data_IF_953112796550
#
_entry.id   IF_953112796550
#
_cell.length_a   1.000
_cell.length_b   1.000
_cell.length_c   1.000
_cell.angle_alpha   90.00
_cell.angle_beta   90.00
_cell.angle_gamma   90.00
#
_symmetry.space_group_name_H-M   'P 1'
#
loop_
_entity.id
_entity.type
_entity.pdbx_description
1 polymer ?
#
# COMPACT_ATOMS: atom_id res chain seq x y z
N UNK A 1 -19.94 15.53 22.07
CA UNK A 1 -19.41 14.16 21.43
C UNK A 1 -17.73 14.15 21.58
N UNK A 2 -17.01 14.05 22.37
CA UNK A 2 -15.61 14.25 22.18
C UNK A 2 -14.83 12.75 22.04
N UNK A 3 -14.63 12.72 19.73
CA UNK A 3 -14.23 11.47 19.24
C UNK A 3 -12.79 11.73 19.44
N UNK A 4 -12.35 11.11 20.49
CA UNK A 4 -10.88 10.79 20.81
C UNK A 4 -10.32 9.22 20.00
N UNK A 5 -9.14 9.27 19.38
CA UNK A 5 -9.11 8.38 18.47
C UNK A 5 -8.10 7.60 19.89
N UNK A 6 -8.34 6.24 19.37
CA UNK A 6 -7.11 5.60 20.18
C UNK A 6 -5.39 5.83 20.38
N UNK A 7 -4.82 6.00 21.52
CA UNK A 7 -3.33 6.26 21.04
C UNK A 7 -2.81 5.85 19.93
N UNK A 8 -2.89 4.44 19.92
CA UNK A 8 -2.42 3.62 18.89
C UNK A 8 -2.02 4.03 17.51
N UNK A 9 -4.02 4.39 16.98
CA UNK A 9 -3.96 4.59 16.18
C UNK A 9 -3.23 6.02 15.56
N UNK A 10 -3.29 7.18 16.48
CA UNK A 10 -2.67 8.32 16.63
C UNK A 10 -1.09 8.09 16.15
N UNK A 11 -0.36 7.27 16.87
CA UNK A 11 0.80 6.61 16.86
C UNK A 11 0.79 6.30 15.45
N UNK A 12 0.36 5.15 14.75
CA UNK A 12 0.06 4.94 13.64
C UNK A 12 0.67 5.69 12.37
N UNK A 13 -0.81 7.09 12.69
CA UNK A 13 -0.70 8.24 11.69
C UNK A 13 0.81 8.95 12.12
N UNK A 14 1.10 9.12 13.01
CA UNK A 14 2.18 10.10 13.14
C UNK A 14 3.78 9.09 12.33
N UNK A 15 3.80 7.82 12.82
CA UNK A 15 4.53 6.97 12.26
C UNK A 15 4.71 6.78 10.61
N UNK A 16 3.58 7.13 10.16
CA UNK A 16 3.10 7.15 8.61
C UNK A 16 3.83 8.43 8.01
N UNK A 17 3.23 9.49 8.61
CA UNK A 17 3.40 11.29 8.39
C UNK A 17 4.69 11.35 8.40
N UNK A 18 6.07 10.53 8.99
CA UNK A 18 7.00 10.66 9.00
C UNK A 18 7.83 10.02 7.92
N UNK A 19 7.95 8.56 7.50
CA UNK A 19 7.82 8.41 6.25
C UNK A 19 7.23 9.36 5.55
N UNK A 20 6.41 9.67 4.88
CA UNK A 20 5.87 10.45 4.06
C UNK A 20 6.97 11.01 4.06
N UNK A 21 7.04 12.25 4.90
CA UNK A 21 7.77 13.19 4.85
C UNK A 21 9.69 12.93 4.93
N UNK A 22 10.18 11.94 5.24
CA UNK A 22 11.43 11.70 5.65
C UNK A 22 11.58 10.75 3.99
N UNK A 23 10.92 10.10 4.04
CA UNK A 23 11.11 9.49 2.81
C UNK A 23 10.54 9.38 1.14
N UNK A 24 9.46 10.04 0.98
CA UNK A 24 8.53 10.29 0.11
C UNK A 24 8.75 11.51 -0.51
N UNK A 25 8.71 12.77 0.50
CA UNK A 25 8.51 13.98 -0.26
C UNK A 25 10.32 14.49 -0.63
N UNK A 26 11.41 14.01 -0.42
CA UNK A 26 12.33 14.33 -0.88
C UNK A 26 12.66 14.35 -2.44
N UNK A 27 11.73 12.83 -3.13
CA UNK A 27 11.58 13.02 -4.28
C UNK A 27 10.73 13.16 -5.12
N UNK A 28 9.76 14.03 -4.59
CA UNK A 28 8.43 14.30 -5.40
C UNK A 28 8.73 14.81 -6.54
N UNK A 29 9.53 16.57 -6.10
CA UNK A 29 9.90 16.97 -7.54
C UNK A 29 10.86 15.99 -9.19
N UNK A 30 11.91 15.58 -8.56
CA UNK A 30 12.74 14.16 -9.31
C UNK A 30 11.99 13.59 -9.86
N UNK A 31 10.44 12.70 -9.30
CA UNK A 31 9.44 11.94 -10.08
C UNK A 31 9.08 12.84 -10.83
N UNK A 32 8.16 13.74 -10.20
CA UNK A 32 7.18 15.13 -11.46
C UNK A 32 7.79 15.22 -12.85
N UNK A 33 9.33 15.59 -12.39
CA UNK A 33 10.07 16.02 -13.49
C UNK A 33 10.17 14.87 -14.46
N UNK A 34 10.75 13.83 -13.91
CA UNK A 34 10.48 12.21 -14.82
C UNK A 34 9.97 11.88 -15.50
N UNK A 35 8.36 12.19 -14.68
CA UNK A 35 6.77 11.62 -15.18
C UNK A 35 7.08 9.63 -14.76
N UNK A 36 8.20 9.53 -13.66
CA UNK A 36 8.42 8.17 -13.47
C UNK A 36 9.45 7.89 -11.75
N UNK A 37 8.83 6.93 -11.23
CA UNK A 37 10.01 6.16 -10.04
C UNK A 37 11.43 5.53 -10.59
N UNK A 38 12.31 6.04 -10.36
CA UNK A 38 13.62 4.83 -10.67
C UNK A 38 13.11 3.59 -10.30
N UNK A 39 13.65 2.63 -10.63
CA UNK A 39 13.53 1.04 -10.23
C UNK A 39 14.29 1.03 -8.83
N UNK A 40 15.11 1.36 -8.66
CA UNK A 40 16.43 1.29 -7.11
C UNK A 40 15.16 2.18 -6.22
N UNK A 41 15.11 2.90 -6.40
CA UNK A 41 14.39 4.34 -5.41
C UNK A 41 12.84 3.56 -5.35
N UNK A 42 11.99 2.97 -6.24
CA UNK A 42 11.18 2.06 -5.57
C UNK A 42 11.26 0.99 -4.56
N UNK A 43 12.08 -0.06 -4.99
CA UNK A 43 12.83 -0.86 -4.47
C UNK A 43 13.13 -0.42 -2.67
N UNK A 44 13.68 0.51 -3.00
CA UNK A 44 14.29 1.31 -1.38
C UNK A 44 13.04 1.52 -0.37
N UNK A 45 12.05 2.45 -1.09
CA UNK A 45 11.22 2.54 -0.25
C UNK A 45 9.88 1.61 -0.19
N UNK A 46 10.47 0.65 -1.02
CA UNK A 46 9.24 -0.75 -0.36
C UNK A 46 9.70 -1.13 0.57
N UNK A 47 11.17 -1.84 0.26
CA UNK A 47 11.89 -1.98 1.31
C UNK A 47 11.35 -1.82 2.99
N UNK A 48 11.87 0.05 2.95
CA UNK A 48 11.62 0.84 4.16
C UNK A 48 9.82 0.60 4.54
N UNK A 49 8.84 0.90 3.49
CA UNK A 49 7.78 0.63 4.06
C UNK A 49 7.67 -1.14 4.63
N UNK A 50 8.19 -2.39 4.42
CA UNK A 50 8.05 -3.33 4.89
C UNK A 50 8.45 -3.46 5.92
N UNK A 51 10.00 -2.65 6.38
CA UNK A 51 10.62 -2.98 7.72
C UNK A 51 9.10 -2.13 8.80
N UNK A 52 8.99 -1.04 8.25
CA UNK A 52 8.12 -0.35 9.25
C UNK A 52 6.42 -1.11 9.92
N UNK A 53 6.49 -1.77 9.20
CA UNK A 53 5.12 -2.40 8.85
C UNK A 53 4.29 -1.38 8.35
N UNK A 54 4.43 -0.50 7.18
CA UNK A 54 3.65 0.44 6.61
C UNK A 54 3.19 -0.91 5.11
N UNK A 55 3.69 -1.54 4.88
CA UNK A 55 3.68 -2.53 3.49
C UNK A 55 2.38 -3.22 3.43
N UNK A 56 1.30 -3.53 2.80
CA UNK A 56 0.49 -4.08 3.14
C UNK A 56 -0.77 -4.04 4.53
N UNK A 57 -0.75 -2.88 4.58
CA UNK A 57 -1.63 -2.59 5.91
C UNK A 57 -3.26 -3.19 5.83
N UNK A 58 -3.51 -3.47 4.80
CA UNK A 58 -5.07 -4.03 4.56
C UNK A 58 -5.27 -5.48 4.33
N UNK A 59 -4.42 -5.87 4.73
CA UNK A 59 -4.23 -7.50 4.51
C UNK A 59 -4.71 -7.99 6.08
N UNK A 60 -5.02 -9.47 6.23
CA UNK A 60 -5.33 -9.63 7.63
C UNK A 60 -4.73 -10.34 8.42
N UNK A 61 -4.02 -10.79 9.61
CA UNK A 61 -3.14 -11.18 10.11
C UNK A 61 -2.72 -12.94 9.25
N UNK A 62 -3.55 -13.53 9.00
CA UNK A 62 -3.66 -15.17 8.24
C UNK A 62 -2.78 -14.93 6.91
N UNK A 63 -3.11 -13.85 6.47
CA UNK A 63 -2.25 -13.36 4.93
C UNK A 63 -1.25 -13.12 5.30
N UNK A 64 -0.80 -12.87 6.90
CA UNK A 64 0.80 -12.36 6.61
C UNK A 64 0.55 -11.03 7.32
N UNK A 65 -0.45 -9.70 6.87
CA UNK A 65 -0.65 -8.53 7.26
C UNK A 65 -0.69 -8.00 8.89
N UNK A 66 -0.85 -6.66 9.01
CA UNK A 66 -0.89 -6.69 10.43
C UNK A 66 -2.29 -6.54 10.70
N UNK A 67 -3.61 -6.84 10.35
CA UNK A 67 -4.66 -7.36 10.44
C UNK A 67 -5.19 -5.70 10.92
N UNK A 68 -5.32 -4.72 10.59
CA UNK A 68 -5.54 -3.30 11.14
C UNK A 68 -7.22 -2.91 11.06
N UNK A 69 -7.57 -2.72 12.00
CA UNK A 69 -9.02 -2.09 12.12
C UNK A 69 -8.87 -1.64 10.31
N UNK A 70 -10.57 -0.80 10.39
CA UNK A 70 -10.75 -0.25 8.94
C UNK A 70 -10.44 1.22 9.35
N UNK A 71 -10.17 1.64 10.39
CA UNK A 71 -9.78 2.96 10.66
C UNK A 71 -8.53 3.25 10.87
N UNK A 72 -7.75 2.60 11.33
CA UNK A 72 -6.23 2.38 11.57
C UNK A 72 -5.39 2.40 9.58
N UNK A 73 -6.56 1.61 9.06
CA UNK A 73 -6.01 1.59 7.52
C UNK A 73 -6.19 2.89 6.81
N UNK A 74 -7.32 4.04 7.34
CA UNK A 74 -7.83 5.21 6.52
C UNK A 74 -6.93 6.18 7.25
N UNK A 75 -6.15 6.62 8.37
CA UNK A 75 -5.64 7.46 8.89
C UNK A 75 -4.50 6.84 8.54
N UNK A 76 -3.40 5.90 7.86
CA UNK A 76 -2.91 5.51 7.40
C UNK A 76 -2.94 6.18 5.77
N UNK A 77 -3.61 6.18 5.36
CA UNK A 77 -4.50 6.49 4.13
C UNK A 77 -4.52 8.01 4.11
N UNK A 78 -5.11 7.95 4.97
CA UNK A 78 -4.83 9.42 5.19
C UNK A 78 -3.40 10.41 4.90
N UNK A 79 -2.79 10.02 5.55
CA UNK A 79 -1.00 10.13 5.34
C UNK A 79 -0.29 10.09 4.25
N UNK A 80 -1.03 9.13 4.09
CA UNK A 80 -0.23 8.82 2.52
C UNK A 80 -0.68 9.15 1.02
N UNK A 81 -2.11 9.78 0.89
CA UNK A 81 -2.61 10.88 0.42
C UNK A 81 -2.03 12.07 -0.02
N UNK A 82 -0.93 12.53 1.12
CA UNK A 82 -0.30 13.90 0.99
C UNK A 82 1.24 13.64 0.28
N UNK A 83 1.40 12.31 -0.29
CA UNK A 83 2.26 12.65 -1.45
C UNK A 83 1.86 12.07 -2.59
N UNK A 84 2.61 12.31 -3.61
CA UNK A 84 1.86 12.04 -5.00
C UNK A 84 1.42 10.94 -5.52
N UNK A 85 0.63 10.25 -6.01
CA UNK A 85 0.11 8.76 -6.21
C UNK A 85 1.03 7.71 -6.18
N UNK A 86 2.32 8.23 -7.38
CA UNK A 86 3.29 7.47 -7.82
C UNK A 86 4.51 7.09 -6.51
N UNK A 87 4.52 7.83 -5.95
CA UNK A 87 5.18 6.93 -4.83
C UNK A 87 4.10 6.78 -3.38
N UNK A 88 3.06 7.14 -2.97
CA UNK A 88 2.14 6.17 -1.95
C UNK A 88 2.28 5.48 -2.64
N UNK A 89 1.83 5.11 -4.02
CA UNK A 89 1.52 3.57 -4.13
C UNK A 89 2.58 2.65 -3.91
N UNK A 90 4.06 2.79 -3.33
CA UNK A 90 4.92 1.98 -3.70
C UNK A 90 4.76 1.88 -2.10
N UNK A 91 4.26 1.99 -1.19
CA UNK A 91 3.90 1.88 0.18
C UNK A 91 2.90 0.05 -0.22
N UNK A 92 2.07 0.47 -1.07
CA UNK A 92 1.84 -1.33 -1.40
C UNK A 92 0.58 -1.44 -0.85
N UNK A 93 -0.43 -1.73 -1.17
CA UNK A 93 -2.06 -2.65 -0.69
C UNK A 93 -1.99 -3.86 -1.99
N UNK A 94 -1.75 -4.66 -1.61
CA UNK A 94 -2.01 -6.20 -2.03
C UNK A 94 -3.79 -6.19 -2.32
N UNK A 95 -4.13 -6.37 -3.56
CA UNK A 95 -5.65 -6.28 -3.83
C UNK A 95 -6.24 -7.57 -3.07
N UNK A 96 -7.17 -7.50 -2.62
CA UNK A 96 -8.11 -8.50 -1.57
C UNK A 96 -8.71 -9.47 -2.23
N UNK A 97 -8.90 -9.25 -3.67
CA UNK A 97 -9.03 -10.55 -4.72
C UNK A 97 -7.80 -11.86 -4.07
N UNK A 98 -6.83 -11.71 -3.60
CA UNK A 98 -5.91 -12.45 -3.77
C UNK A 98 -6.13 -13.62 -2.23
N UNK A 99 -6.92 -12.89 -1.42
CA UNK A 99 -7.33 -13.36 -0.56
C UNK A 99 -8.49 -15.14 -0.54
N UNK A 100 -8.75 -14.91 -2.16
CA UNK A 100 -9.46 -15.84 -2.74
C UNK A 100 -8.52 -16.74 -3.30
N UNK A 101 -7.76 -16.82 -3.20
CA UNK A 101 -6.43 -17.63 -3.87
C UNK A 101 -6.71 -19.48 -2.87
N UNK A 102 -6.81 -20.13 -4.05
CA UNK A 102 -6.91 -21.68 -3.26
C UNK A 102 -5.77 -22.18 -2.76
N UNK A 103 -5.31 -22.96 -1.66
CA UNK A 103 -4.09 -23.26 -0.66
C UNK A 103 -3.02 -23.38 -1.62
N UNK A 104 -2.81 -23.69 -2.98
CA UNK A 104 -1.60 -24.20 -3.78
C UNK A 104 -1.46 -22.65 -4.32
N UNK A 105 -2.04 -21.81 -4.35
CA UNK A 105 -2.08 -20.56 -4.82
C UNK A 105 -1.48 -19.13 -3.78
N UNK A 106 -2.10 -19.33 -2.59
CA UNK A 106 -1.21 -18.45 -1.89
C UNK A 106 0.05 -18.85 -1.22
N UNK A 107 0.99 -19.95 -1.38
CA UNK A 107 2.21 -19.48 -1.14
C UNK A 107 2.74 -19.04 -2.60
N UNK A 108 2.42 -19.22 -3.67
CA UNK A 108 3.06 -18.72 -4.94
C UNK A 108 2.59 -16.90 -5.64
N UNK A 109 1.52 -16.52 -4.87
CA UNK A 109 0.69 -15.59 -4.89
C UNK A 109 0.81 -14.63 -3.88
N UNK A 110 -0.20 -14.83 -2.82
CA UNK A 110 -0.40 -14.14 -2.10
C UNK A 110 0.72 -13.51 -0.93
N UNK A 111 1.30 -14.62 -0.59
CA UNK A 111 2.33 -14.05 0.46
C UNK A 111 3.21 -13.95 -0.08
N UNK A 112 4.06 -13.48 -1.51
CA UNK A 112 4.83 -13.11 -2.19
C UNK A 112 4.53 -11.88 -2.01
N UNK A 113 3.33 -11.74 -2.71
CA UNK A 113 2.36 -10.26 -2.37
C UNK A 113 2.49 -9.90 -1.16
N UNK A 114 1.96 -9.74 -0.23
CA UNK A 114 2.11 -9.37 1.00
C UNK A 114 3.78 -8.93 1.72
N UNK A 115 4.31 -9.78 1.50
CA UNK A 115 5.84 -9.23 1.57
C UNK A 115 6.44 -8.50 0.47
N UNK A 116 5.72 -7.71 -0.39
CA UNK A 116 6.54 -7.04 -1.20
C UNK A 116 7.38 -7.62 -2.25
N UNK A 117 7.47 -8.37 -2.13
CA UNK A 117 8.44 -9.69 -3.84
C UNK A 117 8.02 -9.65 -4.86
N UNK A 118 6.51 -9.49 -4.69
CA UNK A 118 5.80 -9.21 -5.83
C UNK A 118 4.90 -8.26 -6.72
N UNK A 119 4.37 -7.49 -7.48
CA UNK A 119 3.78 -6.67 -8.28
C UNK A 119 2.79 -7.25 -8.78
N UNK A 120 1.46 -6.88 -8.25
CA UNK A 120 0.42 -6.90 -9.29
C UNK A 120 -0.10 -5.48 -9.79
N UNK A 121 -0.89 -6.34 -11.17
CA UNK A 121 -1.89 -5.34 -11.67
C UNK A 121 -3.16 -5.60 -11.58
N UNK A 122 -4.58 -4.90 -11.75
CA UNK A 122 -5.67 -5.16 -12.26
C UNK A 122 -5.49 -4.87 -14.17
N UNK A 123 -5.95 -5.90 -14.73
CA UNK A 123 -6.25 -5.56 -16.29
C UNK A 123 -8.30 -6.49 -15.99
N UNK A 124 -8.62 -5.54 -15.62
CA UNK A 124 -10.21 -5.51 -15.77
C UNK A 124 -10.76 -5.45 -16.81
N UNK A 125 -10.61 -4.79 -18.05
CA UNK A 125 -11.47 -5.16 -18.94
C UNK A 125 -10.87 -6.70 -19.57
N UNK A 126 -11.70 -7.55 -20.34
CA UNK A 126 -11.48 -8.69 -21.10
C UNK A 126 -12.46 -8.05 -22.32
N UNK A 127 -11.76 -9.07 -23.54
CA UNK A 127 -12.49 -8.92 -24.46
C UNK A 127 -14.29 -9.39 -24.58
N UNK A 128 -14.21 -7.78 -25.43
CA UNK A 128 -15.89 -7.54 -25.84
C UNK A 128 -16.89 -7.70 -24.58
N UNK A 129 -16.34 -7.39 -23.23
CA UNK A 129 -16.83 -6.77 -22.10
C UNK A 129 -16.72 -5.33 -21.64
N UNK A 130 -17.78 -4.60 -21.46
CA UNK A 130 -17.44 -2.79 -20.82
C UNK A 130 -16.82 -2.90 -19.84
N UNK A 131 -15.72 -2.00 -19.65
CA UNK A 131 -15.38 -1.85 -18.53
C UNK A 131 -15.75 -0.93 -17.70
N UNK A 132 -15.81 -2.04 -16.47
CA UNK A 132 -16.23 -1.52 -15.26
C UNK A 132 -16.49 0.26 -14.77
N UNK A 133 -15.54 1.01 -15.09
CA UNK A 133 -15.32 2.14 -15.36
C UNK A 133 -16.14 3.14 -16.06
N UNK A 134 -16.69 2.51 -16.79
CA UNK A 134 -17.79 3.10 -17.82
C UNK A 134 -19.32 2.74 -17.89
N UNK A 135 -19.52 2.52 -16.62
CA UNK A 135 -20.97 1.75 -16.50
C UNK A 135 -21.99 2.82 -15.54
#
# INVERSE_FOLDING_TARGET
MDYQLPQEFVQLADLTRQFVRRQLWPHEEAVEQQDSVPQELRLRLRAAAVELGLFAFNMPEDAGGPGLPYLAQVLIREQLGQASVALADIVGRPPKALLACRPEQRERLLLPAVRGEKIWAFALPGPGRPTVAGG
#
